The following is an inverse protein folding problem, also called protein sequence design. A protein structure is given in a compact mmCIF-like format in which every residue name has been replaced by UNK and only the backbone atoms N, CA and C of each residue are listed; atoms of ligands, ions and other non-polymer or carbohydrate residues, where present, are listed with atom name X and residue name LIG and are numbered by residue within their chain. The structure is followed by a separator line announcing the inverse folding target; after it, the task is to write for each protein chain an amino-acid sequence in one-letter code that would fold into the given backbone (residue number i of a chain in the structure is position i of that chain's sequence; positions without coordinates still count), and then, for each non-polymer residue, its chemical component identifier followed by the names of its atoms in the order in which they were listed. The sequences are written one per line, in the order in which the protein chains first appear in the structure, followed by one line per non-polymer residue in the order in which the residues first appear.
data_IF_949405593397
#
_entry.id   IF_949405593397
#
_cell.length_a   1.000
_cell.length_b   1.000
_cell.length_c   1.000
_cell.angle_alpha   90.00
_cell.angle_beta   90.00
_cell.angle_gamma   90.00
#
_symmetry.space_group_name_H-M   'P 1'
#
loop_
_entity.id
_entity.type
_entity.pdbx_description
1 polymer ?
#
# COMPACT_ATOMS: atom_id res chain seq x y z
N UNK A 1 -13.70 -43.24 17.64
CA UNK A 1 -12.43 -43.05 17.38
C UNK A 1 -12.35 -41.67 18.48
N UNK A 2 -11.38 -41.89 19.70
CA UNK A 2 -11.79 -40.57 20.48
C UNK A 2 -11.13 -39.81 19.95
N UNK A 3 -11.49 -38.56 19.99
CA UNK A 3 -11.47 -37.10 19.87
C UNK A 3 -10.15 -36.64 20.63
N UNK A 4 -9.25 -36.42 20.61
CA UNK A 4 -7.88 -36.27 21.02
C UNK A 4 -7.56 -34.73 20.20
N UNK A 5 -7.14 -33.82 21.34
CA UNK A 5 -6.50 -32.60 20.84
C UNK A 5 -4.79 -32.15 21.33
N UNK A 6 -4.45 -32.98 21.76
CA UNK A 6 -2.89 -32.89 22.29
C UNK A 6 -2.06 -33.70 21.36
N UNK A 7 -1.41 -33.11 20.88
CA UNK A 7 -0.54 -33.47 19.92
C UNK A 7 1.07 -34.44 20.66
N UNK A 8 1.24 -35.45 20.40
CA UNK A 8 2.71 -36.30 20.57
C UNK A 8 3.63 -36.18 19.85
N UNK A 9 4.62 -37.17 20.55
CA UNK A 9 5.71 -37.25 19.45
C UNK A 9 5.62 -37.87 18.04
N UNK A 10 4.47 -39.21 18.40
CA UNK A 10 4.27 -40.23 17.07
C UNK A 10 3.43 -39.81 16.37
N UNK A 11 2.83 -38.61 17.04
CA UNK A 11 1.63 -37.94 15.90
C UNK A 11 2.62 -36.86 14.98
N UNK A 12 3.39 -36.45 15.17
CA UNK A 12 4.22 -35.48 14.43
C UNK A 12 5.20 -36.63 13.85
N UNK A 13 5.45 -37.74 13.75
CA UNK A 13 6.37 -38.88 12.89
C UNK A 13 4.86 -39.12 11.40
N UNK A 14 4.38 -39.15 12.00
CA UNK A 14 2.47 -39.34 11.25
C UNK A 14 2.48 -38.02 10.39
N UNK A 15 2.46 -37.54 10.71
CA UNK A 15 2.25 -35.67 10.00
C UNK A 15 3.59 -35.69 9.03
N UNK A 16 4.82 -35.99 9.18
CA UNK A 16 5.69 -36.00 8.66
C UNK A 16 5.68 -37.21 7.21
N UNK A 17 5.20 -38.29 7.29
CA UNK A 17 4.75 -39.50 6.65
C UNK A 17 3.87 -38.39 5.49
N UNK A 18 2.91 -38.35 6.27
CA UNK A 18 1.83 -37.45 5.34
C UNK A 18 2.23 -36.28 5.20
N UNK A 19 3.93 -35.91 4.98
CA UNK A 19 4.22 -34.25 4.26
C UNK A 19 3.54 -33.08 4.77
N UNK A 20 2.97 -33.27 6.34
CA UNK A 20 2.74 -32.18 6.88
C UNK A 20 3.74 -32.14 8.17
N UNK A 21 4.37 -30.38 7.92
CA UNK A 21 5.34 -29.96 8.76
C UNK A 21 4.45 -30.23 10.43
N UNK A 22 5.58 -30.49 11.58
CA UNK A 22 5.26 -29.98 12.78
C UNK A 22 4.74 -28.76 13.23
N UNK A 23 4.54 -27.38 12.76
CA UNK A 23 4.37 -26.62 12.86
C UNK A 23 2.92 -26.37 12.02
N UNK A 24 2.20 -26.64 11.12
CA UNK A 24 1.37 -27.32 10.55
C UNK A 24 0.50 -28.20 11.22
N UNK A 25 0.51 -29.05 11.62
CA UNK A 25 0.11 -29.81 12.40
C UNK A 25 -0.60 -29.45 13.99
N UNK A 26 0.71 -28.50 14.45
CA UNK A 26 0.77 -27.46 15.57
C UNK A 26 -0.49 -26.67 15.26
N UNK A 27 -0.21 -26.14 14.57
CA UNK A 27 -1.47 -24.74 14.03
C UNK A 27 -2.92 -25.29 13.79
N UNK A 28 -2.84 -26.76 13.08
CA UNK A 28 -4.52 -27.55 12.86
C UNK A 28 -4.91 -27.45 14.43
N UNK A 29 -4.58 -28.15 15.01
CA UNK A 29 -4.69 -28.48 16.05
C UNK A 29 -5.35 -27.41 17.20
N UNK A 30 -4.35 -26.27 17.32
CA UNK A 30 -4.08 -25.16 18.63
C UNK A 30 -4.83 -24.31 17.57
N UNK A 31 -5.23 -23.60 16.68
CA UNK A 31 -5.02 -22.29 15.62
C UNK A 31 -6.82 -22.51 15.19
N UNK A 32 -6.66 -23.76 14.54
CA UNK A 32 -8.16 -24.30 13.80
C UNK A 32 -8.94 -25.25 14.40
N UNK A 33 -8.76 -25.60 15.67
CA UNK A 33 -9.51 -26.13 16.59
C UNK A 33 -9.56 -27.69 15.76
N UNK A 34 -8.40 -28.51 15.00
CA UNK A 34 -8.88 -29.61 14.10
C UNK A 34 -8.69 -30.49 14.94
N UNK A 35 -9.49 -31.87 15.31
CA UNK A 35 -8.91 -33.29 15.70
C UNK A 35 -7.43 -33.50 15.86
N UNK A 36 -6.65 -34.00 16.55
CA UNK A 36 -5.28 -34.47 16.40
C UNK A 36 -5.56 -35.29 14.92
N UNK A 37 -6.34 -36.42 14.74
CA UNK A 37 -6.24 -37.43 13.48
C UNK A 37 -6.42 -36.37 12.12
N UNK A 38 -7.42 -35.39 12.43
CA UNK A 38 -7.42 -34.74 10.92
C UNK A 38 -6.10 -34.01 10.87
N UNK A 39 -5.71 -33.49 11.78
CA UNK A 39 -4.49 -32.21 11.68
C UNK A 39 -3.26 -33.12 10.73
N UNK A 40 -3.51 -34.56 11.52
CA UNK A 40 -1.89 -35.38 10.46
C UNK A 40 -2.10 -36.15 9.69
N UNK A 41 -3.50 -36.44 9.26
CA UNK A 41 -3.66 -36.93 7.88
C UNK A 41 -4.37 -35.64 6.60
N UNK A 42 -4.68 -35.37 6.85
CA UNK A 42 -5.50 -34.25 5.49
C UNK A 42 -4.48 -33.31 5.16
N UNK A 43 -4.28 -33.95 4.06
CA UNK A 43 -2.84 -32.94 3.00
C UNK A 43 -3.12 -31.50 3.05
N UNK A 44 -1.87 -30.83 3.28
CA UNK A 44 -1.83 -29.29 3.12
C UNK A 44 -2.85 -28.94 1.82
N UNK A 45 -3.26 -27.76 1.40
CA UNK A 45 -4.13 -27.46 0.31
C UNK A 45 -2.91 -27.21 -0.84
N UNK A 46 -1.87 -27.82 -1.18
CA UNK A 46 -1.11 -26.98 -2.23
C UNK A 46 -2.14 -26.66 -3.34
N UNK A 47 -1.72 -25.39 -3.99
CA UNK A 47 -1.91 -25.18 -5.83
C UNK A 47 -1.05 -26.32 -6.40
N UNK A 48 -1.90 -27.36 -7.27
CA UNK A 48 -1.36 -28.24 -7.96
C UNK A 48 -0.15 -27.68 -9.33
N UNK A 49 0.58 -28.43 -9.23
CA UNK A 49 1.74 -28.54 -10.33
C UNK A 49 1.13 -27.46 -11.64
N UNK A 50 0.68 -28.15 -12.37
CA UNK A 50 -0.30 -27.25 -13.16
C UNK A 50 -0.29 -25.45 -13.28
N UNK A 51 -1.25 -25.39 -12.05
CA UNK A 51 -1.62 -23.83 -11.71
C UNK A 51 -0.38 -23.21 -11.66
N UNK A 52 0.63 -24.04 -10.78
CA UNK A 52 1.87 -23.59 -10.44
C UNK A 52 2.56 -23.13 -11.67
N UNK A 53 3.15 -23.78 -12.25
CA UNK A 53 3.68 -23.50 -13.48
C UNK A 53 2.82 -22.48 -14.75
N UNK A 54 1.60 -22.17 -14.51
CA UNK A 54 0.60 -21.55 -15.21
C UNK A 54 1.23 -19.92 -14.92
N UNK A 55 1.26 -19.65 -13.33
CA UNK A 55 1.77 -18.63 -12.59
C UNK A 55 2.93 -18.10 -12.81
N UNK A 56 4.07 -18.77 -12.89
CA UNK A 56 5.18 -18.85 -13.38
C UNK A 56 5.54 -18.51 -14.61
N UNK A 57 5.06 -18.95 -15.36
CA UNK A 57 5.03 -18.56 -17.10
C UNK A 57 4.03 -17.33 -16.73
N UNK A 58 2.99 -16.66 -16.41
CA UNK A 58 2.51 -15.16 -16.14
C UNK A 58 3.30 -14.16 -15.39
N UNK A 59 4.45 -14.48 -14.64
CA UNK A 59 5.49 -14.23 -14.05
C UNK A 59 6.19 -13.62 -14.89
N UNK A 60 6.87 -14.83 -15.79
CA UNK A 60 7.71 -14.26 -16.60
C UNK A 60 7.61 -13.52 -17.45
N UNK A 61 6.12 -13.75 -18.64
CA UNK A 61 5.44 -12.54 -19.38
C UNK A 61 5.10 -11.18 -18.87
N UNK A 62 5.03 -11.07 -17.25
CA UNK A 62 5.05 -9.82 -16.90
C UNK A 62 6.58 -8.87 -16.55
N UNK A 63 7.28 -9.89 -16.53
CA UNK A 63 9.17 -9.53 -16.24
C UNK A 63 9.36 -9.01 -17.58
N UNK A 64 8.69 -9.44 -18.29
CA UNK A 64 9.29 -9.14 -20.11
C UNK A 64 8.65 -7.95 -20.77
N UNK A 65 7.10 -7.72 -20.48
CA UNK A 65 6.38 -6.28 -20.25
C UNK A 65 6.83 -5.33 -19.03
N UNK A 66 7.94 -5.54 -19.04
CA UNK A 66 8.95 -4.50 -17.28
C UNK A 66 7.40 -4.40 -16.54
N UNK A 67 6.50 -5.16 -16.43
CA UNK A 67 6.05 -5.35 -14.67
C UNK A 67 6.47 -5.98 -14.14
N UNK A 68 6.82 -5.09 -12.33
CA UNK A 68 7.28 -5.47 -11.67
C UNK A 68 6.44 -6.76 -11.10
N UNK A 69 7.24 -7.95 -10.43
CA UNK A 69 6.49 -9.12 -9.28
C UNK A 69 5.37 -8.58 -8.94
N UNK A 70 6.09 -7.53 -7.61
CA UNK A 70 4.99 -6.46 -6.80
C UNK A 70 3.53 -5.79 -7.66
N UNK A 71 3.73 -5.01 -8.62
CA UNK A 71 2.77 -4.85 -9.71
C UNK A 71 1.51 -5.82 -10.43
N UNK A 72 2.80 -6.59 -10.85
CA UNK A 72 1.85 -7.83 -11.37
C UNK A 72 0.56 -8.44 -9.56
N UNK A 73 0.91 -9.11 -9.15
CA UNK A 73 0.38 -9.38 -7.99
C UNK A 73 -0.43 -8.49 -7.12
N UNK A 74 0.04 -6.87 -7.43
CA UNK A 74 -1.26 -6.04 -7.02
C UNK A 74 -2.50 -6.25 -7.83
N UNK A 75 -2.20 -6.47 -9.27
CA UNK A 75 -2.99 -5.78 -10.24
C UNK A 75 -4.28 -7.37 -9.71
N UNK A 76 -3.36 -8.25 -9.85
CA UNK A 76 -4.36 -9.70 -9.34
C UNK A 76 -5.06 -10.18 -8.34
N UNK A 77 -4.55 -9.59 -7.21
CA UNK A 77 -5.44 -9.83 -6.12
C UNK A 77 -6.03 -8.64 -5.47
N UNK A 78 -5.05 -7.03 -5.41
CA UNK A 78 -6.24 -5.98 -5.10
C UNK A 78 -6.73 -5.55 -6.38
N UNK A 79 -6.62 -5.38 -7.65
CA UNK A 79 -7.39 -5.10 -8.27
C UNK A 79 -8.10 -5.95 -8.87
N UNK A 80 -8.22 -7.31 -8.81
CA UNK A 80 -8.89 -7.93 -9.43
C UNK A 80 -8.36 -8.29 -11.08
N UNK A 81 -7.32 -7.86 -11.55
CA UNK A 81 -7.16 -8.36 -13.14
C UNK A 81 -6.77 -9.89 -13.36
N UNK A 82 -7.29 -9.86 -14.35
CA UNK A 82 -6.69 -11.84 -14.66
C UNK A 82 -5.24 -11.65 -15.30
N UNK A 83 -4.32 -12.67 -15.16
CA UNK A 83 -3.22 -12.93 -15.15
C UNK A 83 -2.71 -12.02 -16.52
N UNK A 84 -3.37 -12.29 -17.27
CA UNK A 84 -3.02 -12.11 -18.86
C UNK A 84 -2.54 -10.21 -18.84
N UNK A 85 -4.12 -9.99 -17.97
CA UNK A 85 -4.04 -8.29 -18.25
C UNK A 85 -3.45 -7.59 -17.86
N UNK A 86 -2.63 -8.21 -15.99
CA UNK A 86 -2.04 -8.02 -15.09
C UNK A 86 -0.28 -8.11 -15.82
N UNK A 87 -0.13 -8.90 -16.10
CA UNK A 87 1.28 -9.03 -17.19
C UNK A 87 1.36 -8.04 -18.47
N UNK A 88 0.59 -7.92 -18.96
CA UNK A 88 0.34 -7.07 -20.26
C UNK A 88 0.10 -5.96 -20.42
N UNK A 89 -0.82 -5.13 -19.13
CA UNK A 89 -0.99 -4.01 -19.19
C UNK A 89 0.23 -3.18 -18.92
N UNK A 90 0.47 -2.20 -19.69
CA UNK A 90 1.82 -1.12 -19.45
C UNK A 90 1.79 -0.54 -17.91
N UNK A 91 2.53 -0.48 -16.99
CA UNK A 91 3.15 0.16 -16.21
C UNK A 91 3.08 1.78 -16.41
N UNK A 92 2.24 2.45 -15.88
CA UNK A 92 2.23 4.16 -15.71
C UNK A 92 3.00 4.65 -15.35
N UNK A 93 4.18 5.32 -15.90
CA UNK A 93 5.28 6.23 -16.02
C UNK A 93 5.00 7.51 -15.01
N UNK A 94 6.13 7.63 -14.30
CA UNK A 94 5.90 9.23 -13.74
C UNK A 94 5.33 10.18 -14.75
N UNK A 95 4.86 11.21 -14.59
CA UNK A 95 4.01 12.00 -15.57
C UNK A 95 5.95 12.96 -15.74
N UNK A 96 6.31 13.12 -14.65
CA UNK A 96 7.68 14.09 -14.24
C UNK A 96 8.84 13.37 -15.51
N UNK A 97 9.93 14.13 -15.92
CA UNK A 97 11.08 14.19 -16.29
C UNK A 97 12.30 13.59 -15.24
N UNK A 98 12.94 12.73 -15.51
CA UNK A 98 14.45 12.78 -14.34
C UNK A 98 14.99 14.01 -13.67
N UNK A 99 15.07 15.21 -14.89
CA UNK A 99 15.40 16.49 -15.14
C UNK A 99 14.35 17.67 -14.07
N UNK A 100 13.46 17.38 -14.71
CA UNK A 100 12.21 18.42 -13.45
C UNK A 100 12.01 17.52 -12.05
N UNK A 101 12.67 16.47 -11.46
CA UNK A 101 12.48 15.80 -10.30
C UNK A 101 13.14 16.19 -9.93
N UNK A 102 14.99 16.39 -10.21
CA UNK A 102 15.74 16.96 -9.83
C UNK A 102 16.09 18.57 -9.54
N UNK A 103 15.10 19.26 -10.41
CA UNK A 103 14.84 20.63 -10.30
C UNK A 103 13.66 20.70 -9.71
N UNK A 104 12.84 20.34 -8.93
CA UNK A 104 11.80 20.58 -7.59
C UNK A 104 12.95 20.10 -6.51
N UNK A 105 13.98 18.25 -6.36
CA UNK A 105 14.44 18.60 -5.12
C UNK A 105 15.25 19.49 -4.87
N UNK A 106 15.66 20.15 -5.36
CA UNK A 106 16.77 21.66 -5.54
C UNK A 106 16.14 22.53 -4.25
N UNK A 107 14.83 22.74 -4.85
CA UNK A 107 13.84 23.68 -4.03
C UNK A 107 13.08 22.93 -2.72
N UNK A 108 13.59 21.78 -2.66
CA UNK A 108 12.38 21.22 -1.46
C UNK A 108 10.89 20.66 -1.84
N UNK A 109 11.07 20.81 -3.27
CA UNK A 109 9.58 20.08 -4.13
C UNK A 109 9.65 18.39 -4.06
N UNK A 110 8.02 18.36 -4.32
CA UNK A 110 7.81 16.41 -4.44
C UNK A 110 7.23 16.33 -5.40
N UNK A 111 6.89 15.52 -6.49
CA UNK A 111 5.93 15.52 -7.29
C UNK A 111 3.82 15.84 -7.11
N UNK A 112 3.68 14.65 -5.92
CA UNK A 112 2.58 14.80 -5.59
C UNK A 112 2.19 16.88 -4.97
N UNK A 113 3.08 17.36 -4.67
CA UNK A 113 2.81 19.53 -3.96
C UNK A 113 2.75 20.00 -5.48
N UNK A 114 3.78 19.71 -6.52
CA UNK A 114 3.42 20.01 -7.94
C UNK A 114 2.21 19.58 -9.04
N UNK A 115 1.73 18.13 -8.72
CA UNK A 115 0.65 17.68 -9.39
C UNK A 115 -0.47 18.70 -8.28
N UNK A 116 -0.86 18.62 -6.85
CA UNK A 116 -1.84 19.36 -6.50
C UNK A 116 -1.69 20.83 -6.97
N UNK A 117 -0.34 21.60 -6.95
CA UNK A 117 -0.52 22.92 -7.65
C UNK A 117 -1.39 23.23 -8.74
N UNK A 118 -0.79 22.26 -10.10
CA UNK A 118 -1.56 22.10 -10.98
C UNK A 118 -3.23 21.62 -11.04
N UNK A 119 -3.24 20.69 -10.31
CA UNK A 119 -5.29 20.40 -10.93
C UNK A 119 -5.79 20.74 -9.52
N UNK A 120 -5.38 21.18 -8.28
CA UNK A 120 -6.53 21.69 -7.65
C UNK A 120 -5.88 23.30 -7.01
N UNK A 121 -5.47 23.58 -7.32
CA UNK A 121 -5.15 25.31 -7.25
C UNK A 121 -5.19 26.28 -8.68
N UNK A 122 -5.19 25.49 -9.51
CA UNK A 122 -4.96 26.20 -11.00
C UNK A 122 -3.93 27.08 -11.20
N UNK A 123 -2.85 26.61 -10.42
CA UNK A 123 -1.10 27.23 -11.08
C UNK A 123 -0.81 27.06 -12.90
N UNK A 124 0.27 27.30 -13.29
CA UNK A 124 0.69 27.20 -14.41
C UNK A 124 1.41 26.23 -14.01
N UNK A 125 2.16 25.12 -14.84
CA UNK A 125 3.21 24.46 -14.74
C UNK A 125 4.43 24.92 -14.03
N UNK A 126 4.70 25.95 -14.81
CA UNK A 126 5.79 26.71 -14.63
C UNK A 126 5.95 27.61 -12.95
N UNK A 127 4.96 28.10 -13.00
CA UNK A 127 4.88 28.26 -11.51
C UNK A 127 4.62 27.35 -10.18
N UNK A 128 4.36 26.06 -10.42
CA UNK A 128 4.48 24.99 -9.81
C UNK A 128 5.29 24.49 -9.37
N UNK A 129 6.45 24.81 -10.86
CA UNK A 129 7.48 24.12 -10.76
C UNK A 129 8.73 24.92 -9.85
N UNK A 130 8.51 25.57 -10.26
CA UNK A 130 9.94 26.95 -9.72
C UNK A 130 8.92 27.57 -8.17
N UNK A 131 8.32 27.82 -7.91
CA UNK A 131 7.63 28.10 -6.31
C UNK A 131 8.05 27.29 -5.52
N UNK A 132 9.07 27.64 -5.12
CA UNK A 132 9.40 26.94 -3.41
C UNK A 132 8.70 26.95 -2.30
N UNK A 133 8.60 25.48 -1.75
CA UNK A 133 7.46 24.68 -0.73
C UNK A 133 7.99 25.84 0.23
N UNK A 134 6.97 26.58 1.28
CA UNK A 134 6.76 27.80 2.48
C UNK A 134 7.00 26.53 3.64
N UNK A 135 8.21 27.44 4.38
CA UNK A 135 8.66 26.48 5.79
C UNK A 135 7.41 26.52 6.78
N UNK A 136 7.20 25.64 7.38
CA UNK A 136 6.73 25.50 8.70
C UNK A 136 7.03 26.58 9.40
N UNK A 137 7.85 27.31 9.37
CA UNK A 137 7.85 28.47 10.30
C UNK A 137 7.47 29.27 9.96
N UNK A 138 7.44 29.79 8.46
CA UNK A 138 6.80 30.79 7.84
C UNK A 138 5.34 30.83 7.74
N UNK A 139 5.08 28.85 7.53
CA UNK A 139 3.70 29.06 7.60
C UNK A 139 2.70 29.16 8.99
N UNK A 140 3.59 29.09 9.88
CA UNK A 140 3.59 29.49 11.18
C UNK A 140 2.85 31.07 11.66
N UNK A 141 3.87 31.95 11.37
CA UNK A 141 4.04 33.03 11.25
C UNK A 141 2.79 33.87 10.23
N UNK A 142 2.25 33.16 9.01
CA UNK A 142 1.29 33.61 8.27
C UNK A 142 -0.02 33.54 8.85
N UNK A 143 -0.63 31.96 10.13
CA UNK A 143 -1.50 31.96 10.29
C UNK A 143 -1.97 32.75 11.47
N UNK A 144 -0.53 32.71 12.50
CA UNK A 144 -0.50 34.02 13.33
C UNK A 144 -0.61 35.28 13.16
N UNK A 145 0.12 35.86 12.41
CA UNK A 145 -0.21 37.19 11.56
C UNK A 145 -2.33 37.00 11.36
N UNK A 146 -2.75 36.28 10.00
CA UNK A 146 -3.86 35.85 10.23
C UNK A 146 -4.65 36.14 11.28
N UNK A 147 -4.64 35.44 12.54
CA UNK A 147 -5.58 35.36 13.57
C UNK A 147 -5.67 36.38 14.43
N UNK A 148 -4.29 37.46 14.50
CA UNK A 148 -4.43 38.61 15.21
C UNK A 148 -5.40 39.60 14.12
N UNK A 149 -5.41 39.78 12.62
CA UNK A 149 -6.19 40.44 12.13
C UNK A 149 -7.59 40.29 12.13
N UNK A 150 -7.86 38.80 12.14
CA UNK A 150 -9.56 38.39 12.55
C UNK A 150 -9.83 38.96 13.92
N UNK A 151 -9.11 38.97 14.86
CA UNK A 151 -9.32 39.68 16.81
C UNK A 151 -9.63 41.22 16.12
N UNK A 152 -8.36 41.66 15.84
CA UNK A 152 -8.09 43.58 15.55
C UNK A 152 -9.46 43.73 14.98
N UNK A 153 -10.25 43.12 13.98
CA UNK A 153 -10.95 43.25 12.67
C UNK A 153 -12.78 42.94 13.89
N UNK A 154 -12.90 42.25 14.48
CA UNK A 154 -14.00 41.66 15.16
C UNK A 154 -14.22 42.76 16.38
N UNK A 155 -12.91 42.67 17.53
CA UNK A 155 -12.79 43.91 18.16
C UNK A 155 -13.44 45.36 17.80
N UNK A 156 -12.65 45.58 16.50
CA UNK A 156 -13.57 46.90 15.98
C UNK A 156 -14.84 46.73 15.49
N UNK A 157 -15.37 45.67 15.11
CA UNK A 157 -16.53 45.61 14.81
C UNK A 157 -17.75 45.61 16.42
N UNK A 158 -17.42 45.37 17.37
CA UNK A 158 -17.63 45.09 18.33
C UNK A 158 -17.96 46.70 19.24
N UNK A 159 -16.84 47.05 18.74
CA UNK A 159 -16.35 48.28 19.45
C UNK A 159 -17.48 49.63 18.74
N UNK A 160 -18.09 49.43 17.46
CA UNK A 160 -19.08 50.04 17.16
C UNK A 160 -20.38 49.90 16.75
N UNK A 161 -20.71 48.96 17.70
CA UNK A 161 -22.07 48.19 18.00
C UNK A 161 -22.81 48.09 19.08
N UNK A 162 -21.89 49.15 20.18
CA UNK A 162 -22.52 49.68 21.42
C UNK A 162 -22.81 50.73 21.07
N UNK A 163 -23.07 51.46 20.16
CA UNK A 163 -23.52 52.75 20.19
C UNK A 163 -25.72 52.85 19.89
N UNK A 164 -25.94 52.19 20.96
CA UNK A 164 -27.46 52.89 20.76
C UNK A 164 -27.56 53.51 22.26
#
# INVERSE_FOLDING_TARGET
MEERYFLLEDDFLTAEANGISRRLATQRVQEYGWTVDRAITETPNRPNEAFQNLWEEWESIAKQNHVTRDNFYNRTRIRGLSPEEAATKPVRRSKWTEEQLAEMAKIGLYPNLVSTRIHMLGWSEEEALTTPKVTQKEQAKRIAAGTRKYHENNKQKTKWGNRL
#
